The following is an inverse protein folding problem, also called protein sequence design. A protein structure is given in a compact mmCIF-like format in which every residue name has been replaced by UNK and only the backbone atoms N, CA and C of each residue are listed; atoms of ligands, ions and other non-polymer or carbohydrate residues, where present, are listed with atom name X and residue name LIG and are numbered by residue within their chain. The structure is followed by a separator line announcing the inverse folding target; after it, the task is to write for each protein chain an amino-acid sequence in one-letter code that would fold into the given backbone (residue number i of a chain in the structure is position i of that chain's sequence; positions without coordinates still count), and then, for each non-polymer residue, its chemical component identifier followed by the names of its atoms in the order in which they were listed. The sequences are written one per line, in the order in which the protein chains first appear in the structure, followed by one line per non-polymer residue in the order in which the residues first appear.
data_IF_264743130191
#
_entry.id   IF_264743130191
#
_cell.length_a   1.000
_cell.length_b   1.000
_cell.length_c   1.000
_cell.angle_alpha   90.00
_cell.angle_beta   90.00
_cell.angle_gamma   90.00
#
_symmetry.space_group_name_H-M   'P 1'
#
loop_
_entity.id
_entity.type
_entity.pdbx_description
1 polymer ?
#
# COMPACT_ATOMS: atom_id res chain seq x y z
N UNK A 1 -7.30 -0.82 1.95
CA UNK A 1 -6.59 0.30 1.96
C UNK A 1 -6.90 1.54 3.02
N UNK A 2 -8.02 1.51 2.76
CA UNK A 2 -8.85 3.00 3.35
C UNK A 2 -9.03 2.42 4.68
N UNK A 3 -9.36 1.55 5.27
CA UNK A 3 -9.51 1.02 6.59
C UNK A 3 -7.96 0.87 7.65
N UNK A 4 -7.31 0.62 6.88
CA UNK A 4 -5.54 0.33 7.49
C UNK A 4 -4.88 2.07 7.50
N UNK A 5 -5.33 2.97 6.65
CA UNK A 5 -5.21 4.10 6.48
C UNK A 5 -5.84 4.60 8.35
N UNK A 6 -7.08 4.25 8.10
CA UNK A 6 -7.69 4.75 9.79
C UNK A 6 -6.51 4.01 11.04
N UNK A 7 -6.28 2.79 10.77
CA UNK A 7 -5.30 2.43 12.03
C UNK A 7 -4.39 2.69 11.89
N UNK A 8 -3.60 3.32 11.51
CA UNK A 8 -2.39 3.81 11.15
C UNK A 8 -2.29 5.39 11.60
N UNK A 9 -3.62 6.04 11.14
CA UNK A 9 -3.81 7.01 11.96
C UNK A 9 -4.23 6.94 13.62
N UNK A 10 -4.91 6.04 13.84
CA UNK A 10 -5.00 5.72 15.12
C UNK A 10 -4.13 5.37 16.35
N UNK A 11 -2.86 4.49 15.07
CA UNK A 11 -1.71 4.07 16.06
C UNK A 11 -0.61 4.90 16.22
N UNK A 12 -0.14 6.15 15.15
CA UNK A 12 0.38 7.01 15.58
C UNK A 12 -0.03 8.29 16.42
N UNK A 13 -1.29 8.44 16.69
CA UNK A 13 -1.72 9.83 17.29
C UNK A 13 -1.83 8.62 19.17
N UNK A 14 -2.11 7.13 19.03
CA UNK A 14 -1.78 6.81 20.28
C UNK A 14 -0.02 6.84 20.61
N UNK A 15 0.68 6.54 20.10
CA UNK A 15 2.42 7.12 19.85
C UNK A 15 2.83 8.39 20.75
N UNK A 16 2.00 9.58 19.51
CA UNK A 16 2.37 10.79 19.96
C UNK A 16 1.86 11.00 21.66
N UNK A 17 0.81 10.60 22.20
CA UNK A 17 0.07 10.86 23.02
C UNK A 17 0.45 10.27 24.07
N UNK A 18 1.37 9.16 23.81
CA UNK A 18 1.38 7.84 25.20
C UNK A 18 2.49 8.55 25.94
N UNK A 19 1.52 8.55 27.37
CA UNK A 19 2.25 8.72 28.83
C UNK A 19 3.06 7.84 29.40
N UNK A 20 2.49 6.36 29.06
CA UNK A 20 3.89 5.00 29.38
C UNK A 20 4.17 4.56 28.54
N UNK A 21 5.27 3.98 28.87
CA UNK A 21 6.29 2.95 27.83
C UNK A 21 5.08 1.97 27.18
N UNK A 22 4.37 1.04 28.16
CA UNK A 22 3.46 -0.04 27.10
C UNK A 22 2.21 0.95 26.15
N UNK A 23 2.07 1.90 26.46
CA UNK A 23 1.19 2.73 25.53
C UNK A 23 1.83 3.11 23.86
N UNK A 24 2.88 3.30 24.34
CA UNK A 24 4.31 3.51 23.16
C UNK A 24 4.22 1.77 22.43
N UNK A 25 4.50 1.23 23.05
CA UNK A 25 4.85 0.17 22.38
C UNK A 25 3.48 -0.54 21.78
N UNK A 26 2.37 -0.44 21.94
CA UNK A 26 1.07 -0.79 21.72
C UNK A 26 0.68 -0.08 20.68
N UNK A 27 1.18 1.24 20.62
CA UNK A 27 0.77 1.90 19.35
C UNK A 27 1.73 1.63 18.41
N UNK A 28 3.37 1.79 18.78
CA UNK A 28 4.19 0.58 17.82
C UNK A 28 3.88 -0.53 17.21
N UNK A 29 3.46 -1.67 17.71
CA UNK A 29 2.84 -2.60 17.19
C UNK A 29 1.80 -2.22 15.86
N UNK A 30 0.61 -1.99 16.88
CA UNK A 30 -0.53 -1.48 15.52
C UNK A 30 0.09 -0.76 14.50
N UNK A 31 0.81 0.39 14.76
CA UNK A 31 1.26 0.77 13.64
C UNK A 31 2.23 0.13 12.49
N UNK A 32 3.13 -0.33 12.99
CA UNK A 32 3.88 -1.09 12.49
C UNK A 32 3.10 -2.81 11.73
N UNK A 33 2.19 -2.87 12.25
CA UNK A 33 1.19 -4.42 11.48
C UNK A 33 0.30 -3.73 10.48
N UNK A 34 -0.27 -2.14 10.80
CA UNK A 34 -0.70 -1.54 9.59
C UNK A 34 0.08 -1.15 8.43
N UNK A 35 1.34 -0.64 8.84
CA UNK A 35 2.28 -0.21 7.74
C UNK A 35 2.75 -1.67 6.88
N UNK A 36 3.21 -2.67 7.56
CA UNK A 36 3.75 -3.46 7.16
C UNK A 36 2.82 -4.04 6.22
N UNK A 37 1.84 -4.68 6.56
CA UNK A 37 0.99 -5.90 5.68
C UNK A 37 0.18 -4.55 4.78
N UNK A 38 -0.51 -3.35 5.16
CA UNK A 38 -1.17 -2.78 4.58
C UNK A 38 -0.22 -1.88 3.49
N UNK A 39 0.13 -1.05 3.76
CA UNK A 39 0.98 -0.12 2.68
C UNK A 39 2.27 -0.14 1.95
N UNK A 40 3.53 -0.93 2.82
CA UNK A 40 4.38 -1.29 2.08
C UNK A 40 3.60 -2.45 1.14
N UNK A 41 3.06 -3.40 1.27
CA UNK A 41 2.59 -4.74 0.31
C UNK A 41 1.50 -4.26 -0.86
N UNK A 42 0.85 -3.52 -0.11
CA UNK A 42 -0.96 -3.66 -0.77
C UNK A 42 -0.18 -2.66 -2.11
N UNK A 43 0.48 -1.03 -1.91
CA UNK A 43 0.67 0.19 -2.80
C UNK A 43 1.16 -0.46 -4.18
N UNK A 44 2.47 -1.12 -3.67
CA UNK A 44 2.69 -1.38 -4.95
C UNK A 44 2.35 -2.61 -6.11
N UNK A 45 1.71 -3.46 -5.41
CA UNK A 45 1.11 -3.97 -5.51
C UNK A 45 -0.01 -3.60 -6.80
N UNK A 46 -1.26 -2.71 -5.73
CA UNK A 46 -2.50 -1.60 -6.46
C UNK A 46 -1.29 -1.01 -7.88
N UNK A 47 -0.17 -0.33 -7.33
CA UNK A 47 0.44 0.17 -9.01
C UNK A 47 0.59 -0.59 -10.04
N UNK A 48 1.25 -1.59 -9.20
CA UNK A 48 1.51 -2.62 -10.76
C UNK A 48 0.26 -3.18 -11.30
N UNK A 49 -1.35 -3.00 -11.23
CA UNK A 49 -2.97 -3.08 -11.21
C UNK A 49 -3.30 -2.32 -12.36
N UNK A 50 -3.16 -1.02 -12.07
CA UNK A 50 -3.54 -0.02 -12.61
C UNK A 50 -2.28 0.81 -13.88
N UNK A 51 -1.08 0.09 -13.79
CA UNK A 51 -0.07 0.92 -14.77
C UNK A 51 -0.53 0.16 -16.21
N UNK A 52 0.07 0.41 -17.21
CA UNK A 52 -0.21 0.06 -18.30
C UNK A 52 1.33 -1.38 -18.34
N UNK A 53 0.98 -1.96 -19.27
CA UNK A 53 2.47 -3.47 -19.04
C UNK A 53 3.73 -2.41 -19.30
N UNK A 54 4.06 -1.52 -20.48
CA UNK A 54 5.16 -1.18 -20.96
C UNK A 54 6.01 -0.42 -19.37
N UNK A 55 5.37 0.74 -19.06
CA UNK A 55 5.45 1.17 -17.25
C UNK A 55 5.55 0.53 -16.07
N UNK A 56 4.73 -0.58 -16.18
CA UNK A 56 4.79 -1.06 -14.63
C UNK A 56 5.99 -0.80 -13.90
N UNK A 57 7.40 -1.23 -14.33
CA UNK A 57 8.47 -0.88 -14.01
C UNK A 57 9.11 0.52 -13.38
N UNK A 58 8.60 1.59 -14.45
CA UNK A 58 8.68 3.18 -14.00
C UNK A 58 7.98 2.74 -13.05
N UNK A 59 6.73 2.86 -12.53
CA UNK A 59 5.99 3.43 -11.84
C UNK A 59 5.98 2.53 -10.65
N UNK A 60 6.94 1.23 -10.29
CA UNK A 60 7.44 0.62 -9.32
C UNK A 60 8.48 1.35 -8.67
N UNK A 61 9.13 2.08 -9.61
CA UNK A 61 10.47 2.51 -9.24
C UNK A 61 10.01 3.89 -8.42
N UNK A 62 9.43 4.41 -8.67
CA UNK A 62 8.70 5.81 -8.85
C UNK A 62 8.70 5.48 -6.96
N UNK A 63 7.91 4.76 -6.54
CA UNK A 63 7.41 4.18 -5.51
C UNK A 63 8.61 3.65 -4.67
N UNK A 64 9.16 3.03 -4.96
CA UNK A 64 10.33 2.52 -4.19
C UNK A 64 11.37 4.10 -3.79
N UNK A 65 11.59 5.24 -5.00
CA UNK A 65 12.44 6.18 -4.99
C UNK A 65 11.33 7.32 -3.98
N UNK A 66 9.40 7.12 -3.51
CA UNK A 66 9.39 7.49 -2.75
C UNK A 66 9.36 7.18 -1.02
N UNK A 67 9.33 5.98 -1.15
CA UNK A 67 9.91 5.46 -0.09
C UNK A 67 11.50 5.64 0.81
N UNK A 68 12.34 5.81 -0.04
CA UNK A 68 13.56 6.44 0.16
C UNK A 68 13.51 8.16 0.59
N UNK A 69 12.81 8.70 -0.23
CA UNK A 69 12.69 10.54 0.02
C UNK A 69 11.60 10.46 1.53
N UNK A 70 10.64 9.41 1.95
CA UNK A 70 10.46 9.56 3.09
C UNK A 70 11.16 9.25 3.89
N UNK A 71 11.86 8.51 3.80
CA UNK A 71 12.67 7.63 4.81
C UNK A 71 14.23 9.02 5.25
N UNK A 72 14.47 9.61 4.19
CA UNK A 72 15.50 10.60 3.88
C UNK A 72 15.38 11.85 4.73
N UNK A 73 13.74 12.20 4.63
CA UNK A 73 13.26 13.43 4.96
C UNK A 73 12.51 13.34 6.86
N UNK A 74 12.39 11.76 6.74
CA UNK A 74 12.03 11.68 8.36
C UNK A 74 13.64 11.99 9.42
N UNK A 75 14.96 11.69 8.88
CA UNK A 75 16.00 11.31 9.26
C UNK A 75 16.56 13.20 9.36
N UNK A 76 16.19 14.13 8.38
CA UNK A 76 16.51 15.56 8.78
C UNK A 76 15.49 16.23 9.45
N UNK A 77 14.04 15.68 9.33
CA UNK A 77 13.22 15.97 11.26
C UNK A 77 14.26 15.62 12.08
N UNK A 78 14.31 14.40 12.57
CA UNK A 78 15.38 13.69 13.33
C UNK A 78 16.52 14.55 13.88
N UNK A 79 17.20 15.01 12.86
CA UNK A 79 18.50 15.48 12.87
C UNK A 79 18.19 17.21 13.20
N UNK A 80 16.97 17.51 12.56
CA UNK A 80 16.11 19.21 13.45
C UNK A 80 15.99 19.06 14.80
N UNK A 81 15.18 17.52 14.81
CA UNK A 81 14.90 18.01 16.51
C UNK A 81 15.85 17.59 17.07
N UNK A 82 17.34 16.83 16.82
CA UNK A 82 18.40 16.98 18.05
C UNK A 82 18.39 18.08 18.67
N UNK A 83 18.29 19.23 17.64
CA UNK A 83 18.81 20.71 18.08
C UNK A 83 17.75 21.16 19.00
N UNK A 84 16.57 20.29 19.33
CA UNK A 84 15.84 21.26 20.45
C UNK A 84 16.44 21.03 21.84
N UNK A 85 15.72 21.73 22.96
CA UNK A 85 16.21 21.40 24.37
C UNK A 85 15.78 20.14 24.92
N UNK A 86 16.53 19.61 25.38
CA UNK A 86 16.46 17.95 25.88
C UNK A 86 15.28 18.16 26.67
N UNK A 87 14.29 17.12 26.35
CA UNK A 87 12.69 17.22 26.67
C UNK A 87 11.83 16.17 26.29
N UNK A 88 10.45 15.57 26.37
CA UNK A 88 9.67 15.08 26.29
C UNK A 88 8.89 15.30 24.55
N UNK A 89 9.87 16.59 24.25
CA UNK A 89 8.80 17.77 23.08
C UNK A 89 10.31 16.91 21.73
N UNK A 90 11.46 16.55 22.52
CA UNK A 90 12.25 15.76 21.62
C UNK A 90 11.99 14.60 20.38
N UNK A 91 11.46 13.33 21.10
CA UNK A 91 11.03 12.35 20.37
C UNK A 91 9.32 12.53 20.12
N UNK A 92 8.69 13.20 20.88
CA UNK A 92 7.22 13.54 20.52
C UNK A 92 6.65 14.17 18.67
N UNK A 93 8.10 15.31 18.79
CA UNK A 93 7.33 16.34 17.93
C UNK A 93 7.67 15.63 15.74
N UNK A 94 8.91 14.76 16.04
CA UNK A 94 8.71 13.92 15.01
C UNK A 94 8.02 12.79 14.92
N UNK A 95 7.22 12.22 15.96
CA UNK A 95 5.91 11.24 16.16
C UNK A 95 5.06 12.20 15.54
N UNK A 96 4.51 13.15 15.99
CA UNK A 96 3.35 14.09 15.49
C UNK A 96 3.51 14.81 14.52
N UNK A 97 4.47 15.04 13.79
CA UNK A 97 4.90 15.52 12.39
C UNK A 97 4.48 14.41 11.23
N UNK A 98 4.27 13.12 11.92
CA UNK A 98 3.40 12.33 11.06
C UNK A 98 2.45 11.88 10.69
N UNK A 99 1.52 12.51 11.54
CA UNK A 99 0.09 12.54 11.81
C UNK A 99 -0.44 13.52 10.52
N UNK A 100 -0.17 14.43 10.11
CA UNK A 100 -1.06 15.05 8.81
C UNK A 100 -0.81 14.69 7.73
N UNK A 101 0.79 14.28 7.68
CA UNK A 101 0.98 12.92 6.38
C UNK A 101 0.11 11.96 6.18
N UNK A 102 0.14 11.26 7.56
CA UNK A 102 -1.21 10.29 7.44
C UNK A 102 -2.84 10.89 7.24
N UNK A 103 -2.98 12.04 7.80
CA UNK A 103 -4.67 12.72 6.97
C UNK A 103 -4.52 13.01 6.02
N UNK A 104 -3.48 13.22 4.90
CA UNK A 104 -3.29 13.34 3.69
C UNK A 104 -3.68 12.50 2.66
N UNK A 105 -3.39 11.40 3.51
CA UNK A 105 -2.62 10.39 2.65
C UNK A 105 -4.17 9.30 2.44
N UNK A 106 -5.07 9.87 3.50
CA UNK A 106 -6.31 9.51 4.16
C UNK A 106 -7.58 9.74 3.14
N UNK A 107 -7.63 11.14 2.63
CA UNK A 107 -7.61 12.16 2.22
C UNK A 107 -7.91 11.77 0.51
N UNK A 108 -6.36 11.84 0.40
CA UNK A 108 -5.99 11.11 -1.13
C UNK A 108 -6.84 9.96 -1.38
N UNK A 109 -6.58 8.99 -0.54
CA UNK A 109 -7.29 7.46 -0.87
C UNK A 109 -8.72 7.30 -1.29
N UNK A 110 -9.34 8.68 -0.39
CA UNK A 110 -10.79 7.98 0.05
C UNK A 110 -11.48 9.12 -1.35
N UNK A 111 -10.64 10.29 -1.98
CA UNK A 111 -11.54 10.70 -2.75
C UNK A 111 -10.70 10.76 -4.19
N UNK A 112 -9.70 10.63 -4.05
CA UNK A 112 -9.08 10.44 -6.00
C UNK A 112 -8.77 8.87 -6.35
N UNK A 113 -8.49 7.88 -5.26
CA UNK A 113 -7.97 6.96 -5.89
C UNK A 113 -9.68 5.74 -6.30
N UNK A 114 -9.59 4.97 -7.42
CA UNK A 114 -10.33 4.09 -8.26
C UNK A 114 -10.33 2.74 -7.45
N UNK A 115 -10.98 1.84 -7.32
CA UNK A 115 -10.98 0.58 -6.87
C UNK A 115 -10.19 -0.09 -7.50
N UNK A 116 -9.35 -1.11 -7.45
CA UNK A 116 -8.59 -2.11 -8.39
C UNK A 116 -9.74 -2.40 -8.91
N UNK A 117 -9.23 -2.65 -10.45
CA UNK A 117 -10.55 -3.59 -11.28
C UNK A 117 -9.99 -5.15 -11.27
N UNK A 118 -8.90 -5.89 -10.95
CA UNK A 118 -8.52 -6.82 -10.62
C UNK A 118 -9.42 -7.20 -9.53
N UNK A 119 -9.50 -6.56 -8.16
CA UNK A 119 -10.09 -6.66 -6.90
C UNK A 119 -11.25 -7.22 -6.89
N UNK A 120 -11.99 -6.11 -7.68
CA UNK A 120 -13.64 -6.07 -7.90
C UNK A 120 -13.93 -7.43 -8.74
N UNK A 121 -13.33 -7.69 -9.91
CA UNK A 121 -13.12 -9.03 -10.48
C UNK A 121 -12.81 -10.29 -9.74
N UNK A 122 -11.90 -10.22 -8.88
CA UNK A 122 -12.15 -11.15 -7.56
C UNK A 122 -13.03 -11.18 -7.01
N UNK A 123 -13.96 -10.20 -6.39
CA UNK A 123 -14.86 -10.10 -5.71
C UNK A 123 -16.11 -10.40 -6.39
N UNK A 124 -16.14 -10.76 -7.73
CA UNK A 124 -16.96 -11.58 -8.76
C UNK A 124 -18.22 -10.15 -9.30
N UNK A 125 -17.54 -8.88 -8.95
CA UNK A 125 -17.93 -7.41 -9.56
C UNK A 125 -17.76 -7.20 -11.16
N UNK A 126 -17.89 -7.39 -12.18
CA UNK A 126 -17.42 -7.72 -12.93
C UNK A 126 -17.68 -6.06 -14.29
N UNK A 127 -19.14 -5.83 -13.80
CA UNK A 127 -19.62 -4.71 -14.38
C UNK A 127 -18.97 -3.49 -13.88
N UNK A 128 -18.80 -2.76 -12.75
CA UNK A 128 -17.64 -2.14 -12.14
C UNK A 128 -16.29 -2.20 -12.44
N UNK A 129 -15.95 -3.60 -12.48
CA UNK A 129 -14.31 -3.66 -12.58
C UNK A 129 -14.64 -3.35 -13.98
N UNK A 130 -14.89 -3.06 -15.38
CA UNK A 130 -15.13 -2.92 -16.52
C UNK A 130 -15.10 -1.38 -16.58
N UNK A 131 -15.89 -0.54 -15.58
CA UNK A 131 -16.02 0.50 -15.84
C UNK A 131 -14.86 1.35 -15.18
N UNK A 132 -14.29 0.83 -13.75
CA UNK A 132 -12.76 1.20 -13.48
C UNK A 132 -11.90 1.12 -14.46
N UNK A 133 -11.91 -0.10 -15.01
CA UNK A 133 -10.96 -0.08 -15.99
C UNK A 133 -11.02 0.94 -17.44
N UNK A 134 -12.09 1.02 -17.92
CA UNK A 134 -12.17 1.94 -19.24
C UNK A 134 -12.00 3.46 -18.55
N UNK A 135 -12.21 3.58 -17.22
CA UNK A 135 -11.33 5.11 -16.77
C UNK A 135 -10.10 5.34 -16.57
N UNK A 136 -9.32 3.91 -16.52
CA UNK A 136 -7.98 3.67 -16.13
C UNK A 136 -7.26 3.50 -17.12
N UNK A 137 -8.12 2.82 -18.66
CA UNK A 137 -7.14 2.96 -19.92
C UNK A 137 -7.91 3.71 -20.96
N UNK A 138 -8.13 4.97 -20.37
CA UNK A 138 -8.39 6.01 -21.73
C UNK A 138 -7.59 5.96 -22.77
N UNK A 139 -6.29 5.54 -23.20
CA UNK A 139 -5.48 5.87 -24.03
C UNK A 139 -5.53 4.50 -25.29
N UNK A 140 -6.18 3.65 -25.00
CA UNK A 140 -6.83 2.50 -26.18
C UNK A 140 -8.31 2.85 -26.78
N UNK A 141 -8.04 2.28 -27.82
CA UNK A 141 -9.33 1.74 -29.00
C UNK A 141 -10.27 1.34 -27.77
N UNK A 142 -11.65 1.42 -27.62
CA UNK A 142 -12.94 0.97 -27.28
C UNK A 142 -12.43 -0.75 -27.43
N UNK A 143 -12.69 -1.08 -28.64
CA UNK A 143 -12.46 -2.17 -28.81
C UNK A 143 -11.49 -3.03 -28.27
N UNK A 144 -9.99 -2.40 -28.43
CA UNK A 144 -8.77 -3.18 -27.81
C UNK A 144 -8.77 -2.99 -26.10
N UNK A 145 -9.45 -2.28 -25.46
CA UNK A 145 -9.50 -2.45 -24.18
C UNK A 145 -10.57 -3.23 -23.56
N UNK A 146 -11.47 -3.55 -24.38
CA UNK A 146 -12.16 -4.68 -24.28
C UNK A 146 -11.63 -5.81 -24.58
N UNK A 147 -11.03 -6.34 -25.31
CA UNK A 147 -9.82 -7.12 -25.31
C UNK A 147 -9.57 -7.32 -24.29
N UNK A 148 -8.19 -6.52 -23.66
CA UNK A 148 -7.17 -6.41 -22.72
C UNK A 148 -8.35 -7.16 -21.19
N UNK A 149 -9.64 -6.31 -21.08
CA UNK A 149 -10.02 -6.52 -20.08
C UNK A 149 -10.62 -7.93 -20.08
N UNK A 150 -10.69 -8.79 -21.12
CA UNK A 150 -11.46 -10.28 -21.27
C UNK A 150 -9.99 -11.04 -21.02
N UNK A 151 -8.64 -10.67 -21.56
CA UNK A 151 -7.21 -11.36 -20.95
C UNK A 151 -7.23 -11.48 -19.89
N UNK A 152 -7.30 -10.21 -18.90
CA UNK A 152 -7.22 -10.03 -17.62
C UNK A 152 -8.44 -11.21 -16.94
N UNK A 153 -9.73 -10.65 -17.15
CA UNK A 153 -10.44 -11.84 -16.46
C UNK A 153 -9.89 -12.94 -16.82
N UNK A 154 -9.96 -13.86 -18.12
CA UNK A 154 -8.93 -15.16 -18.27
C UNK A 154 -8.29 -15.50 -17.17
N UNK A 155 -7.20 -14.72 -16.85
CA UNK A 155 -5.82 -14.73 -16.25
C UNK A 155 -6.52 -14.71 -14.88
N UNK A 156 -6.78 -14.16 -14.56
CA UNK A 156 -7.49 -13.64 -12.58
C UNK A 156 -8.36 -15.27 -12.65
N UNK A 157 -9.48 -15.53 -13.45
CA UNK A 157 -9.88 -16.49 -13.03
C UNK A 157 -9.43 -18.13 -13.22
N UNK A 158 -8.09 -18.29 -13.80
CA UNK A 158 -7.54 -19.34 -13.80
C UNK A 158 -6.52 -19.24 -12.53
N UNK A 159 -6.17 -18.40 -12.13
CA UNK A 159 -5.24 -17.64 -11.04
C UNK A 159 -6.31 -18.41 -9.51
N UNK A 160 -7.64 -17.80 -9.58
CA UNK A 160 -8.53 -17.66 -8.62
C UNK A 160 -8.64 -19.34 -8.58
N UNK A 161 -8.71 -20.22 -9.87
CA UNK A 161 -8.83 -21.57 -9.70
C UNK A 161 -7.63 -22.08 -9.33
N UNK A 162 -6.42 -21.98 -9.46
CA UNK A 162 -5.29 -22.42 -9.18
C UNK A 162 -4.61 -21.80 -7.68
N UNK A 163 -5.40 -21.14 -6.79
CA UNK A 163 -5.48 -20.74 -5.45
C UNK A 163 -4.63 -21.75 -4.89
N UNK A 164 -3.06 -21.24 -4.48
CA UNK A 164 -2.52 -22.16 -3.28
C UNK A 164 -2.62 -21.63 -2.25
N UNK A 165 -3.75 -22.46 -1.29
CA UNK A 165 -4.29 -22.35 0.15
C UNK A 165 -3.28 -22.28 0.71
N UNK A 166 -2.15 -22.94 0.77
CA UNK A 166 -1.26 -22.75 1.62
C UNK A 166 0.22 -22.68 2.18
N UNK A 167 0.89 -22.14 2.77
CA UNK A 167 2.66 -22.26 2.94
C UNK A 167 2.77 -23.67 2.81
N UNK A 168 2.54 -24.68 3.04
CA UNK A 168 3.03 -25.95 2.53
C UNK A 168 3.14 -26.67 1.68
N UNK A 169 1.90 -26.12 0.66
CA UNK A 169 2.13 -26.02 -0.68
C UNK A 169 2.91 -25.04 -1.79
N UNK A 170 3.21 -23.95 -1.14
CA UNK A 170 4.52 -23.28 -1.68
C UNK A 170 5.76 -23.56 -1.60
N UNK A 171 6.25 -23.91 -0.04
CA UNK A 171 7.34 -24.73 -0.13
C UNK A 171 7.62 -26.30 -0.66
N UNK A 172 6.25 -26.95 -1.20
CA UNK A 172 6.00 -28.17 -1.64
C UNK A 172 6.29 -27.78 -3.50
N UNK A 173 5.83 -26.74 -3.70
CA UNK A 173 5.65 -26.31 -5.07
C UNK A 173 7.08 -25.60 -5.57
N UNK A 174 7.96 -24.72 -4.79
CA UNK A 174 8.84 -24.04 -5.00
C UNK A 174 10.52 -24.89 -4.34
N UNK A 175 10.43 -26.09 -4.26
CA UNK A 175 10.81 -26.75 -3.49
C UNK A 175 12.44 -26.59 -4.15
N UNK A 176 11.82 -27.04 -5.44
CA UNK A 176 13.31 -27.29 -6.45
C UNK A 176 13.98 -25.65 -6.80
N UNK A 177 13.27 -24.51 -6.74
CA UNK A 177 13.82 -23.21 -6.89
C UNK A 177 14.37 -22.84 -5.32
N UNK A 178 14.40 -23.12 -4.29
CA UNK A 178 14.51 -22.50 -2.69
C UNK A 178 16.25 -23.58 -2.45
N UNK A 179 16.56 -24.50 -3.37
CA UNK A 179 17.10 -25.37 -2.74
C UNK A 179 18.79 -25.24 -3.96
N UNK A 180 18.67 -24.30 -4.97
CA UNK A 180 19.62 -24.11 -5.90
C UNK A 180 20.50 -23.08 -5.73
#
# INVERSE_FOLDING_TARGET
MQALCVVVTIGTVIQTASVNIGMFLAGRVLAGYAVGSGLVGTVPIYLSEISSPEHRGLIGGISGCGIAFGTMMSNWVGFACSYASYGPTQWRLPLGMQVPWGVILFCGLATFMPDSPRQLLRIGKVDDARREFLKIRRDLDPQSAYQEFALMRAQIEYEVEREVKSYKEIFKLFRHRALV
#
